data_IF_509316878267
#
_entry.id   IF_509316878267
#
_cell.length_a   1.000
_cell.length_b   1.000
_cell.length_c   1.000
_cell.angle_alpha   90.00
_cell.angle_beta   90.00
_cell.angle_gamma   90.00
#
_symmetry.space_group_name_H-M   'P 1'
#
loop_
_entity.id
_entity.type
_entity.pdbx_description
1 polymer ?
#
# COMPACT_ATOMS: atom_id res chain seq x y z
N UNK A 1 -23.09 4.61 -25.93
CA UNK A 1 -23.54 2.96 -25.66
C UNK A 1 -22.00 2.42 -25.54
N UNK A 2 -21.58 2.52 -26.82
CA UNK A 2 -19.79 1.43 -26.54
C UNK A 2 -18.51 2.14 -25.75
N UNK A 3 -19.40 3.84 -25.20
CA UNK A 3 -17.83 4.34 -24.99
C UNK A 3 -18.11 4.34 -23.32
N UNK A 4 -19.22 4.12 -22.97
CA UNK A 4 -19.88 3.80 -21.49
C UNK A 4 -19.54 2.46 -21.37
N UNK A 5 -19.66 1.64 -22.01
CA UNK A 5 -19.41 0.35 -21.38
C UNK A 5 -17.89 -0.14 -21.41
N UNK A 6 -16.81 0.83 -22.22
CA UNK A 6 -15.48 0.82 -22.27
C UNK A 6 -14.86 0.95 -20.57
N UNK A 7 -15.66 2.13 -20.49
CA UNK A 7 -15.09 2.90 -18.93
C UNK A 7 -15.51 2.18 -17.60
N UNK A 8 -16.56 1.53 -18.01
CA UNK A 8 -17.13 0.88 -16.88
C UNK A 8 -16.28 -0.50 -16.90
N UNK A 9 -15.87 -0.98 -17.81
CA UNK A 9 -14.76 -2.26 -18.26
C UNK A 9 -13.69 -1.72 -17.37
N UNK A 10 -12.16 -0.49 -17.59
CA UNK A 10 -11.60 0.16 -16.52
C UNK A 10 -11.56 0.16 -15.65
N UNK A 11 -12.78 0.91 -14.93
CA UNK A 11 -13.10 1.19 -13.94
C UNK A 11 -12.67 -0.27 -12.83
N UNK A 12 -13.60 -1.54 -13.31
CA UNK A 12 -13.85 -2.56 -12.79
C UNK A 12 -12.26 -3.37 -12.38
N UNK A 13 -11.75 -2.90 -14.12
CA UNK A 13 -10.46 -3.70 -13.71
C UNK A 13 -9.15 -2.98 -12.59
N UNK A 14 -9.39 -1.76 -12.31
CA UNK A 14 -8.45 -0.87 -11.70
C UNK A 14 -9.00 -0.76 -10.29
N UNK A 15 -10.33 -1.49 -10.49
CA UNK A 15 -10.52 -2.02 -8.44
C UNK A 15 -10.14 -3.53 -8.31
N UNK A 16 -10.06 -4.45 -9.35
CA UNK A 16 -9.40 -5.70 -9.02
C UNK A 16 -8.13 -5.86 -9.26
N UNK A 17 -7.28 -4.93 -9.92
CA UNK A 17 -5.82 -4.84 -9.64
C UNK A 17 -5.66 -4.26 -8.19
N UNK A 18 -6.32 -3.17 -7.47
CA UNK A 18 -6.08 -2.55 -6.17
C UNK A 18 -6.72 -3.33 -5.12
N UNK A 19 -7.38 -4.59 -5.60
CA UNK A 19 -7.32 -6.01 -4.62
C UNK A 19 -6.34 -6.77 -4.70
N UNK A 20 -5.71 -7.07 -5.74
CA UNK A 20 -4.71 -7.75 -5.86
C UNK A 20 -3.69 -7.21 -5.11
N UNK A 21 -3.23 -5.99 -5.59
CA UNK A 21 -1.97 -5.65 -4.89
C UNK A 21 -2.27 -4.95 -3.48
N UNK A 22 -3.65 -5.31 -2.93
CA UNK A 22 -3.55 -5.12 -1.13
C UNK A 22 -3.22 -6.38 -0.24
N UNK A 23 -3.99 -7.59 -1.40
CA UNK A 23 -3.50 -8.99 -1.16
C UNK A 23 -2.14 -9.52 -1.05
N UNK A 24 -1.44 -9.00 -2.22
CA UNK A 24 0.27 -9.09 -2.24
C UNK A 24 0.67 -8.37 -1.23
N UNK A 25 0.36 -7.00 -1.06
CA UNK A 25 0.80 -6.38 0.70
C UNK A 25 0.72 -7.27 1.74
N UNK A 26 -0.58 -7.69 1.92
CA UNK A 26 -0.75 -8.80 3.13
C UNK A 26 -0.12 -9.87 3.86
N UNK A 27 0.19 -10.58 2.42
CA UNK A 27 1.22 -12.07 2.14
C UNK A 27 2.66 -11.49 2.59
N UNK A 28 2.86 -10.08 1.75
CA UNK A 28 4.43 -9.57 2.18
C UNK A 28 4.58 -9.39 4.11
N UNK A 29 3.30 -8.61 4.80
CA UNK A 29 3.46 -8.34 5.61
C UNK A 29 2.89 -9.38 6.52
N UNK A 30 2.68 -10.53 6.49
CA UNK A 30 2.66 -12.01 7.28
C UNK A 30 4.04 -12.37 6.81
N UNK A 31 5.16 -12.38 6.10
CA UNK A 31 6.12 -12.31 5.64
C UNK A 31 7.13 -11.63 6.57
N UNK A 32 6.93 -10.35 6.58
CA UNK A 32 7.75 -9.05 7.39
C UNK A 32 7.34 -9.50 9.14
N UNK A 33 5.95 -10.07 9.32
CA UNK A 33 5.86 -10.19 10.65
C UNK A 33 6.63 -11.72 11.32
N UNK A 34 6.88 -12.75 10.39
CA UNK A 34 7.88 -13.73 10.96
C UNK A 34 9.30 -13.13 10.71
N UNK A 35 9.60 -12.83 9.69
CA UNK A 35 10.82 -11.77 9.76
C UNK A 35 11.30 -11.34 11.06
N UNK A 36 10.63 -10.41 11.45
CA UNK A 36 10.15 -9.70 13.15
C UNK A 36 10.59 -10.43 14.32
N UNK A 37 9.64 -11.66 14.45
CA UNK A 37 9.58 -12.41 14.98
C UNK A 37 11.01 -13.16 15.49
N UNK A 38 11.49 -13.56 14.16
CA UNK A 38 13.08 -14.22 14.21
C UNK A 38 14.29 -13.57 14.96
N UNK A 39 14.04 -11.79 13.85
CA UNK A 39 14.91 -11.17 14.93
C UNK A 39 14.64 -11.06 16.33
N UNK A 40 13.59 -11.38 17.04
CA UNK A 40 13.44 -11.32 18.59
C UNK A 40 12.39 -10.19 19.27
N UNK A 41 11.46 -10.19 18.08
CA UNK A 41 10.32 -9.17 17.93
C UNK A 41 9.29 -9.62 18.85
N UNK A 42 8.62 -9.44 20.26
CA UNK A 42 7.85 -9.92 21.20
C UNK A 42 6.77 -9.10 20.42
N UNK A 43 6.09 -8.37 19.82
CA UNK A 43 5.06 -7.54 18.95
C UNK A 43 5.16 -7.32 17.61
N UNK A 44 5.43 -8.17 16.66
CA UNK A 44 5.67 -8.57 15.48
C UNK A 44 4.47 -8.44 14.74
N UNK A 45 3.16 -8.94 15.63
CA UNK A 45 1.56 -9.03 14.91
C UNK A 45 1.08 -7.57 15.27
N UNK A 46 2.07 -6.53 15.79
CA UNK A 46 1.24 -4.75 15.29
C UNK A 46 1.65 -4.03 14.34
N UNK A 47 2.72 -5.23 13.43
CA UNK A 47 2.42 -4.68 12.19
C UNK A 47 1.64 -4.55 11.03
N UNK A 48 0.89 -5.41 10.71
CA UNK A 48 -0.33 -5.87 10.23
C UNK A 48 -0.76 -4.50 10.32
N UNK A 49 -1.62 -4.35 11.76
CA UNK A 49 -2.11 -2.97 11.69
C UNK A 49 -1.45 -1.93 11.93
N UNK A 50 -0.11 -1.74 12.15
CA UNK A 50 0.44 -0.61 12.20
C UNK A 50 0.46 -0.47 10.41
N UNK A 51 1.19 -0.86 9.57
CA UNK A 51 1.36 -0.62 8.05
C UNK A 51 -0.16 -0.37 7.48
N UNK A 52 -1.21 -0.58 7.94
CA UNK A 52 -2.48 -0.94 7.27
C UNK A 52 -3.34 0.89 7.51
N UNK A 53 -2.86 0.97 8.99
CA UNK A 53 -3.13 2.26 9.66
C UNK A 53 -2.35 3.29 8.82
N UNK A 54 -0.72 3.02 9.01
CA UNK A 54 -0.28 3.87 7.84
C UNK A 54 -0.58 4.46 6.75
N UNK A 55 -0.82 3.42 5.67
CA UNK A 55 -1.55 3.38 4.27
C UNK A 55 -2.92 4.46 4.24
N UNK A 56 -3.76 3.93 5.30
CA UNK A 56 -5.14 4.46 4.98
C UNK A 56 -5.19 6.05 5.55
N UNK A 57 -4.50 6.33 6.75
CA UNK A 57 -4.18 7.49 7.10
C UNK A 57 -3.54 8.96 6.18
N UNK A 58 -1.99 8.16 5.04
CA UNK A 58 -1.94 8.74 4.56
C UNK A 58 -2.06 9.10 2.69
N UNK A 59 -3.29 7.92 2.35
CA UNK A 59 -4.27 8.34 1.33
C UNK A 59 -5.07 8.92 1.97
N UNK A 60 -5.46 9.64 3.31
CA UNK A 60 -6.66 10.31 3.68
C UNK A 60 -7.74 9.29 3.26
N UNK A 61 -7.85 8.33 3.60
CA UNK A 61 -9.24 7.02 3.15
C UNK A 61 -9.54 6.98 4.82
N UNK A 62 -10.70 7.41 4.70
CA UNK A 62 -11.33 7.12 6.07
C UNK A 62 -12.48 6.09 5.23
N UNK A 63 -12.97 5.36 6.56
CA UNK A 63 -13.61 4.29 6.35
C UNK A 63 -14.91 3.73 5.58
N UNK A 64 -15.36 5.06 4.67
CA UNK A 64 -16.36 5.37 3.70
C UNK A 64 -15.89 4.55 2.26
N UNK A 65 -16.37 3.52 2.39
CA UNK A 65 -16.93 2.64 0.87
C UNK A 65 -15.94 2.83 -0.29
N UNK A 66 -14.89 2.02 -0.62
CA UNK A 66 -14.57 2.25 -1.62
C UNK A 66 -14.84 2.34 -3.18
N UNK A 67 -16.34 1.55 -2.81
CA UNK A 67 -17.08 1.45 -3.95
C UNK A 67 -17.72 3.06 -4.80
N UNK A 68 -17.72 4.18 -4.07
CA UNK A 68 -17.63 5.66 -4.30
C UNK A 68 -16.33 6.19 -4.54
N UNK A 69 -15.13 5.87 -4.62
CA UNK A 69 -13.98 6.72 -4.69
C UNK A 69 -13.92 6.90 -6.07
N UNK A 70 -13.06 8.21 -6.27
CA UNK A 70 -12.62 8.44 -8.18
C UNK A 70 -10.98 7.07 -8.23
N UNK A 71 -11.32 7.54 -9.42
CA UNK A 71 -10.29 6.47 -10.48
C UNK A 71 -8.69 6.78 -9.84
N UNK A 72 -8.81 8.37 -9.25
CA UNK A 72 -7.23 8.59 -8.46
C UNK A 72 -6.96 8.04 -7.20
N UNK A 73 -7.74 8.18 -6.55
CA UNK A 73 -7.99 7.35 -5.33
C UNK A 73 -7.83 5.96 -5.27
N UNK A 74 -8.16 5.03 -6.64
CA UNK A 74 -7.48 3.99 -6.58
C UNK A 74 -5.85 3.61 -6.74
N UNK A 75 -5.71 4.24 -7.88
CA UNK A 75 -4.30 4.43 -8.35
C UNK A 75 -3.49 5.34 -7.67
N UNK A 76 -3.74 5.76 -6.17
CA UNK A 76 -3.13 6.27 -5.10
C UNK A 76 -2.89 4.83 -4.17
N UNK A 77 -3.93 4.19 -4.40
CA UNK A 77 -4.34 3.04 -3.30
C UNK A 77 -3.43 1.97 -3.60
N UNK A 78 -3.39 1.91 -5.37
CA UNK A 78 -2.03 0.65 -6.23
C UNK A 78 -1.06 1.15 -5.80
N UNK A 79 -0.51 2.45 -5.80
CA UNK A 79 1.25 2.69 -5.50
C UNK A 79 1.33 3.02 -4.08
N UNK A 80 0.77 3.29 -3.33
CA UNK A 80 0.79 2.80 -1.73
C UNK A 80 1.19 1.31 -1.77
N UNK A 81 0.52 0.47 -1.98
CA UNK A 81 0.50 -0.97 -1.57
C UNK A 81 1.67 -1.49 -2.02
N UNK A 82 2.35 -1.22 -3.70
CA UNK A 82 3.22 -1.59 -4.15
C UNK A 82 4.83 -1.25 -3.57
N UNK A 83 4.29 0.22 -3.11
CA UNK A 83 5.19 1.31 -2.49
C UNK A 83 6.00 0.04 -1.25
N UNK A 84 4.98 0.42 -0.14
CA UNK A 84 5.04 -0.10 0.94
C UNK A 84 5.86 -1.56 0.99
N UNK A 85 5.21 -2.67 -0.06
CA UNK A 85 5.56 -4.06 -0.18
C UNK A 85 6.90 -4.30 -0.55
N UNK A 86 7.50 -3.31 -1.62
CA UNK A 86 9.05 -2.89 -2.05
C UNK A 86 9.61 -2.94 -1.46
N UNK A 87 9.43 -1.91 -0.44
CA UNK A 87 10.15 -1.14 0.91
C UNK A 87 10.34 -2.90 1.31
N UNK A 88 9.37 -2.95 2.13
CA UNK A 88 9.83 -4.36 3.01
C UNK A 88 10.72 -5.43 2.30
N UNK A 89 10.22 -6.22 1.24
CA UNK A 89 11.24 -6.77 0.36
C UNK A 89 12.63 -7.03 0.37
N UNK A 90 12.91 -5.37 -0.03
CA UNK A 90 14.00 -4.77 -0.60
C UNK A 90 14.83 -5.12 1.38
N UNK A 91 14.00 -4.89 2.40
CA UNK A 91 14.91 -4.97 3.78
C UNK A 91 14.77 -6.15 4.31
N UNK A 92 14.16 -6.96 3.45
CA UNK A 92 14.64 -8.02 3.96
C UNK A 92 15.77 -8.67 3.49
N UNK A 93 15.90 -8.75 1.91
CA UNK A 93 16.62 -9.32 1.10
C UNK A 93 18.25 -9.02 1.31
N UNK A 94 18.18 -7.69 2.15
CA UNK A 94 19.25 -6.92 2.40
C UNK A 94 19.66 -7.14 4.45
N UNK A 95 19.07 -7.88 4.72
CA UNK A 95 18.86 -8.55 5.97
C UNK A 95 18.85 -7.06 7.30
N UNK A 96 18.30 -6.48 7.12
CA UNK A 96 18.24 -5.24 7.68
C UNK A 96 17.39 -5.22 9.10
N UNK A 97 17.28 -4.82 9.93
CA UNK A 97 16.87 -4.74 10.97
C UNK A 97 15.45 -4.32 11.11
N UNK A 98 14.62 -5.37 11.70
CA UNK A 98 12.66 -5.25 10.99
C UNK A 98 12.42 -3.61 11.53
N UNK A 99 13.34 -3.22 12.61
CA UNK A 99 12.54 -1.94 13.08
C UNK A 99 13.01 -0.38 12.15
N UNK A 100 14.28 -0.65 10.84
CA UNK A 100 14.81 -0.16 9.77
C UNK A 100 13.95 -0.12 8.96
N UNK A 101 13.69 -1.64 8.88
CA UNK A 101 12.85 -2.13 7.64
C UNK A 101 11.46 -1.09 7.54
N UNK A 102 10.76 -1.06 8.63
CA UNK A 102 9.62 -0.34 9.17
C UNK A 102 9.82 1.08 9.08
N UNK A 103 10.81 1.65 9.28
CA UNK A 103 11.01 3.03 9.13
C UNK A 103 11.43 3.54 7.47
N UNK A 104 11.68 2.88 6.92
CA UNK A 104 11.69 3.22 5.80
C UNK A 104 10.07 2.88 4.93
N UNK A 105 9.63 2.00 4.68
CA UNK A 105 8.52 1.46 4.59
C UNK A 105 7.32 3.33 4.80
N UNK A 106 7.43 3.56 6.20
CA UNK A 106 6.77 4.94 6.61
C UNK A 106 7.31 5.86 5.65
N UNK A 107 8.78 5.84 5.35
CA UNK A 107 9.22 6.83 4.29
C UNK A 107 8.64 6.86 3.29
N UNK A 108 9.07 5.64 2.11
CA UNK A 108 8.77 5.32 0.84
C UNK A 108 7.34 5.67 1.00
N UNK A 109 6.57 5.63 1.61
CA UNK A 109 4.41 5.68 1.67
C UNK A 109 4.70 7.22 1.18
N UNK A 110 5.00 7.99 2.36
CA UNK A 110 4.91 9.55 2.46
C UNK A 110 5.48 9.77 1.33
N UNK A 111 6.63 9.71 0.68
CA UNK A 111 7.27 10.24 -0.32
C UNK A 111 6.31 9.49 -1.64
N UNK A 112 5.75 9.22 -1.92
CA UNK A 112 4.64 8.49 -3.03
C UNK A 112 3.60 9.10 -2.70
N UNK A 113 2.87 9.51 -1.84
CA UNK A 113 2.05 10.42 -1.49
C UNK A 113 2.15 11.80 -2.18
N UNK A 114 3.40 12.42 -1.28
CA UNK A 114 3.95 14.07 -1.77
C UNK A 114 4.07 13.53 -3.37
N UNK A 115 4.78 12.95 -4.06
CA UNK A 115 4.64 12.82 -5.13
C UNK A 115 3.64 12.58 -6.37
N UNK A 116 2.46 12.52 -5.97
CA UNK A 116 0.95 12.05 -6.36
C UNK A 116 0.56 13.46 -6.41
N UNK A 117 0.32 14.55 -5.20
CA UNK A 117 0.15 16.02 -4.78
C UNK A 117 0.91 16.46 -5.85
N UNK A 118 2.13 16.68 -6.59
CA UNK A 118 2.59 17.62 -7.08
C UNK A 118 2.26 17.55 -9.19
N UNK A 119 0.67 16.71 -9.30
CA UNK A 119 0.32 16.79 -10.26
C UNK A 119 0.12 17.81 -11.08
N UNK A 120 0.16 19.01 -11.52
CA UNK A 120 0.35 20.20 -12.19
C UNK A 120 -1.47 20.16 -12.68
N UNK A 121 -2.44 21.08 -12.49
CA UNK A 121 -2.97 21.34 -13.55
C UNK A 121 -2.94 21.65 -14.85
N UNK A 122 -3.05 21.22 -15.55
CA UNK A 122 -2.66 21.03 -17.13
C UNK A 122 -4.07 20.87 -17.30
#
# INVERSE_FOLDING_TARGET
MLQQSFLDMEEQTDYSDMKDNKRDLTSTIQTFVQYAEDQGSSNANRYYTSINRLIRAESGTTNIQLSSKHSDDIALLKNLYKVARKAMIHGMEWYLPYKEIYQQVKKEVRKAVASSSEKPLV
#
